data_IF_489520092841
#
_entry.id   IF_489520092841
#
_cell.length_a   1.000
_cell.length_b   1.000
_cell.length_c   1.000
_cell.angle_alpha   90.00
_cell.angle_beta   90.00
_cell.angle_gamma   90.00
#
_symmetry.space_group_name_H-M   'P 1'
#
loop_
_entity.id
_entity.type
_entity.pdbx_description
1 polymer ?
#
# COMPACT_ATOMS: atom_id res chain seq x y z
N UNK A 1 28.82 -54.74 -12.62
CA UNK A 1 28.02 -53.45 -12.01
C UNK A 1 28.19 -52.90 -12.91
N UNK A 2 26.83 -52.40 -13.39
CA UNK A 2 26.69 -50.68 -12.89
C UNK A 2 26.79 -50.10 -14.93
N UNK A 3 26.18 -48.72 -14.92
CA UNK A 3 24.92 -48.40 -14.54
C UNK A 3 24.25 -47.68 -15.85
N UNK A 4 22.83 -48.04 -15.27
CA UNK A 4 21.64 -46.92 -16.32
C UNK A 4 21.33 -45.47 -15.80
N UNK A 5 22.04 -44.42 -16.32
CA UNK A 5 21.70 -43.43 -15.93
C UNK A 5 20.53 -42.77 -16.50
N UNK A 6 19.02 -42.55 -15.68
CA UNK A 6 18.48 -41.69 -16.44
C UNK A 6 18.28 -40.19 -15.59
N UNK A 7 18.62 -39.90 -16.56
CA UNK A 7 18.99 -37.63 -16.49
C UNK A 7 17.22 -37.89 -16.27
N UNK A 8 16.95 -37.64 -15.29
CA UNK A 8 15.77 -36.35 -14.35
C UNK A 8 15.62 -35.10 -14.90
N UNK A 9 15.51 -34.66 -16.13
CA UNK A 9 15.73 -33.13 -16.15
C UNK A 9 14.25 -32.51 -15.70
N UNK A 10 14.50 -32.21 -14.27
CA UNK A 10 13.05 -31.23 -13.83
C UNK A 10 13.66 -30.08 -13.95
N UNK A 11 12.28 -29.55 -14.68
CA UNK A 11 12.12 -28.22 -15.26
C UNK A 11 11.60 -27.68 -14.36
N UNK A 12 12.22 -26.82 -12.96
CA UNK A 12 11.91 -25.67 -12.35
C UNK A 12 11.04 -24.68 -12.69
N UNK A 13 9.35 -25.10 -13.13
CA UNK A 13 8.51 -23.89 -13.45
C UNK A 13 8.40 -22.78 -12.06
N UNK A 14 9.60 -22.10 -11.67
CA UNK A 14 9.38 -20.62 -11.28
C UNK A 14 8.22 -19.90 -11.64
N UNK A 15 6.96 -20.00 -10.94
CA UNK A 15 5.73 -19.50 -11.43
C UNK A 15 6.46 -17.77 -10.89
N UNK A 16 6.78 -16.82 -11.59
CA UNK A 16 6.64 -15.55 -11.21
C UNK A 16 5.24 -15.09 -10.80
N UNK A 17 4.51 -15.27 -10.24
CA UNK A 17 3.72 -14.41 -9.22
C UNK A 17 3.48 -13.48 -9.75
N UNK A 18 2.94 -12.45 -10.67
CA UNK A 18 3.11 -10.78 -10.49
C UNK A 18 2.78 -10.74 -9.20
N UNK A 19 3.93 -9.58 -8.75
CA UNK A 19 3.49 -9.28 -7.45
C UNK A 19 2.34 -8.16 -7.37
N UNK A 20 1.16 -8.41 -7.40
CA UNK A 20 0.15 -8.01 -7.15
C UNK A 20 0.53 -6.69 -6.52
N UNK A 21 0.26 -5.32 -6.32
CA UNK A 21 0.21 -4.11 -5.91
C UNK A 21 -0.76 -3.75 -4.58
N UNK A 22 -0.47 -3.42 -3.97
CA UNK A 22 -1.59 -3.00 -3.04
C UNK A 22 -2.72 -2.15 -3.32
N UNK A 23 -3.84 -2.21 -2.90
CA UNK A 23 -4.92 -1.06 -3.80
C UNK A 23 -5.45 -0.11 -2.42
N UNK A 24 -5.26 0.97 -2.76
CA UNK A 24 -5.64 2.06 -1.64
C UNK A 24 -7.05 2.58 -2.27
N UNK A 25 -8.11 3.27 -1.63
CA UNK A 25 -9.22 4.36 -1.82
C UNK A 25 -9.37 5.30 -0.66
N UNK A 26 -9.14 6.08 -1.59
CA UNK A 26 -9.36 7.31 -0.60
C UNK A 26 -10.77 7.95 -0.39
N UNK A 27 -11.06 8.18 0.58
CA UNK A 27 -12.31 9.00 1.44
C UNK A 27 -12.51 10.46 1.66
N UNK A 28 -13.79 10.68 1.36
CA UNK A 28 -13.75 12.33 2.27
C UNK A 28 -14.26 12.16 3.38
N UNK A 29 -14.99 10.89 3.83
CA UNK A 29 -15.45 10.44 5.03
C UNK A 29 -14.46 9.66 5.86
N UNK A 30 -14.44 9.52 7.31
CA UNK A 30 -13.35 9.10 8.06
C UNK A 30 -14.60 7.40 7.84
N UNK A 31 -13.82 6.34 8.52
CA UNK A 31 -14.24 5.24 8.54
C UNK A 31 -13.78 4.08 7.43
N UNK A 32 -13.89 5.31 6.34
CA UNK A 32 -13.64 4.67 4.64
C UNK A 32 -15.03 4.52 4.72
N UNK A 33 -15.80 5.35 4.52
CA UNK A 33 -17.07 6.19 4.36
C UNK A 33 -17.55 7.50 3.69
N UNK A 34 -18.60 7.15 2.88
CA UNK A 34 -18.72 8.67 2.24
C UNK A 34 -18.11 8.83 0.78
N UNK A 35 -17.96 9.68 -0.11
CA UNK A 35 -17.42 10.25 -1.53
C UNK A 35 -16.08 9.50 -1.04
N UNK A 36 -15.52 8.52 -2.16
CA UNK A 36 -14.38 8.55 -2.70
C UNK A 36 -13.79 9.46 -3.93
N UNK A 37 -12.53 9.93 -2.88
CA UNK A 37 -11.54 10.98 -3.86
C UNK A 37 -10.90 10.14 -4.92
N UNK A 38 -9.90 9.05 -4.70
CA UNK A 38 -9.15 8.53 -5.48
C UNK A 38 -9.64 7.08 -5.80
N UNK A 39 -8.77 6.36 -6.31
CA UNK A 39 -8.84 5.08 -6.15
C UNK A 39 -7.50 4.57 -7.03
N UNK A 40 -7.08 3.81 -6.37
CA UNK A 40 -5.35 3.53 -6.81
C UNK A 40 -5.55 1.80 -6.69
N UNK A 41 -5.59 1.41 -7.72
CA UNK A 41 -4.77 0.05 -7.87
C UNK A 41 -3.68 -0.83 -7.70
N UNK A 42 -3.38 -1.74 -7.45
CA UNK A 42 -1.71 -2.13 -7.72
C UNK A 42 -0.65 -1.23 -7.79
N UNK A 43 -0.94 -0.65 -6.94
CA UNK A 43 -0.19 0.93 -6.17
C UNK A 43 1.61 -0.21 -6.14
N UNK A 44 2.48 -0.20 -6.57
CA UNK A 44 3.86 -0.50 -6.42
C UNK A 44 4.41 0.03 -4.97
N UNK A 45 5.30 -1.22 -4.42
CA UNK A 45 5.61 -1.04 -3.00
C UNK A 45 6.94 -0.28 -3.13
N UNK A 46 7.17 0.40 -2.10
CA UNK A 46 8.41 1.25 -1.87
C UNK A 46 7.96 2.50 -2.47
N UNK A 47 7.26 2.91 -2.88
CA UNK A 47 7.13 4.40 -3.67
C UNK A 47 5.88 5.25 -2.64
N UNK A 48 6.51 6.49 -2.63
CA UNK A 48 5.19 7.36 -1.93
C UNK A 48 4.24 7.75 -2.73
N UNK A 49 2.70 7.63 -2.30
CA UNK A 49 2.37 7.96 -3.11
C UNK A 49 1.50 9.44 -2.47
N UNK A 50 1.13 10.38 -3.20
CA UNK A 50 0.44 11.66 -2.13
C UNK A 50 -0.70 12.31 -3.47
N UNK A 51 -2.17 12.40 -3.44
CA UNK A 51 -2.76 12.96 -4.28
C UNK A 51 -2.49 14.28 -4.81
N UNK A 52 -2.36 14.55 -6.05
CA UNK A 52 -2.12 15.86 -6.90
C UNK A 52 -2.67 17.17 -5.98
N UNK A 53 -1.96 17.97 -6.19
CA UNK A 53 -2.77 19.35 -5.82
C UNK A 53 -2.91 19.93 -4.41
N UNK A 54 -2.10 18.76 -3.86
CA UNK A 54 -2.28 19.12 -2.06
C UNK A 54 -3.65 18.85 -1.50
N UNK A 55 -4.26 17.86 -2.26
CA UNK A 55 -5.52 17.17 -2.12
C UNK A 55 -5.49 16.14 -0.63
N UNK A 56 -6.58 15.79 0.15
CA UNK A 56 -6.30 15.27 1.17
C UNK A 56 -7.67 14.31 1.71
N UNK A 57 -7.44 13.04 1.85
CA UNK A 57 -8.54 11.99 2.07
C UNK A 57 -8.78 11.97 3.78
N UNK A 58 -9.74 12.36 4.69
CA UNK A 58 -10.45 11.62 5.86
C UNK A 58 -10.05 10.56 6.11
N UNK A 59 -9.72 9.46 5.11
CA UNK A 59 -9.47 7.97 5.41
C UNK A 59 -9.19 7.33 4.24
N UNK A 60 -8.35 6.47 4.33
CA UNK A 60 -8.11 5.85 3.34
C UNK A 60 -8.09 3.86 3.54
N UNK A 61 -8.74 3.15 3.05
CA UNK A 61 -8.54 1.96 2.69
C UNK A 61 -7.80 1.26 1.97
N UNK A 62 -7.03 0.36 2.10
CA UNK A 62 -6.18 -0.50 1.65
C UNK A 62 -6.48 -1.52 1.91
N UNK A 63 -5.82 -2.87 0.74
CA UNK A 63 -5.90 -4.29 0.43
C UNK A 63 -4.45 -4.34 0.06
N UNK A 64 -3.97 -5.72 0.30
CA UNK A 64 -3.06 -6.48 -0.42
C UNK A 64 -1.67 -5.77 0.00
N UNK A 65 -1.36 -5.12 0.71
CA UNK A 65 -0.52 -4.82 1.80
C UNK A 65 0.43 -5.72 1.76
N UNK A 66 1.71 -6.24 2.06
CA UNK A 66 2.47 -7.66 2.04
C UNK A 66 2.87 -7.10 3.39
N UNK A 67 3.45 -5.84 4.00
CA UNK A 67 4.43 -6.37 5.48
C UNK A 67 3.74 -5.11 6.24
N UNK A 68 3.86 -3.99 5.62
CA UNK A 68 3.30 -3.13 6.51
C UNK A 68 3.19 -1.51 5.28
N UNK A 69 2.19 -0.83 5.85
CA UNK A 69 1.47 0.43 5.13
C UNK A 69 1.91 1.83 6.61
N UNK A 70 2.31 2.80 6.27
CA UNK A 70 2.75 4.07 6.77
C UNK A 70 1.69 5.23 5.97
N UNK A 71 1.01 5.77 6.81
CA UNK A 71 0.37 7.17 6.50
C UNK A 71 0.38 7.93 6.89
N UNK A 72 0.68 9.27 6.48
CA UNK A 72 0.81 10.81 6.77
C UNK A 72 -0.03 11.81 6.85
N UNK A 73 0.45 12.55 7.65
CA UNK A 73 -0.86 13.92 7.66
C UNK A 73 -0.78 14.82 6.98
N UNK A 74 -1.30 15.59 6.26
CA UNK A 74 -1.69 16.74 5.86
C UNK A 74 -1.41 18.17 6.78
N UNK A 75 -0.90 19.67 6.29
CA UNK A 75 -0.60 20.63 6.80
C UNK A 75 0.62 20.86 7.93
N UNK A 76 1.64 20.23 7.86
CA UNK A 76 2.85 20.08 8.84
C UNK A 76 4.09 19.98 7.82
N UNK A 77 5.69 19.10 7.85
CA UNK A 77 6.44 18.59 7.41
C UNK A 77 6.08 17.57 6.67
N UNK A 78 5.10 17.09 6.45
CA UNK A 78 4.92 15.38 6.18
C UNK A 78 4.41 15.42 5.10
N UNK A 79 5.10 16.36 3.72
CA UNK A 79 4.58 16.08 2.15
C UNK A 79 5.89 14.76 1.83
N UNK A 80 5.19 14.22 1.07
CA UNK A 80 5.62 13.12 0.20
C UNK A 80 6.69 12.38 1.42
N UNK A 81 6.07 11.46 2.27
CA UNK A 81 6.45 10.54 3.24
C UNK A 81 8.14 10.97 3.90
N UNK A 82 8.13 11.80 4.68
CA UNK A 82 9.43 12.82 4.71
C UNK A 82 9.73 13.29 6.38
N UNK A 83 8.40 13.33 7.10
CA UNK A 83 8.79 13.38 8.70
C UNK A 83 8.15 12.25 9.49
N UNK A 84 7.99 10.85 8.78
CA UNK A 84 7.47 10.26 9.97
C UNK A 84 6.23 9.94 10.04
N UNK A 85 5.54 8.93 9.71
CA UNK A 85 3.80 8.32 10.18
C UNK A 85 3.28 8.63 11.25
N UNK A 86 1.93 9.30 10.92
CA UNK A 86 1.18 9.15 12.32
C UNK A 86 0.99 8.06 12.51
N UNK A 87 0.74 7.47 11.73
CA UNK A 87 -0.01 5.48 11.53
C UNK A 87 0.67 4.93 11.05
N UNK A 88 1.15 3.23 11.80
CA UNK A 88 1.57 2.30 10.99
C UNK A 88 0.89 0.98 11.22
N UNK A 89 0.46 0.23 9.97
CA UNK A 89 -0.35 -1.08 9.87
C UNK A 89 0.92 -1.94 9.59
N UNK A 90 0.18 -3.12 9.95
CA UNK A 90 0.91 -4.19 9.46
C UNK A 90 -0.16 -4.71 7.89
N UNK A 91 0.66 -5.53 7.55
CA UNK A 91 0.30 -6.31 6.20
C UNK A 91 -1.45 -6.96 6.00
N UNK A 92 -1.83 -6.97 4.87
CA UNK A 92 -3.02 -7.15 4.99
C UNK A 92 -3.84 -5.98 4.50
N UNK A 93 -5.22 -6.04 4.82
CA UNK A 93 -6.27 -5.21 4.46
C UNK A 93 -6.64 -4.07 5.67
N UNK A 94 -7.42 -3.03 5.44
CA UNK A 94 -7.62 -2.19 6.66
C UNK A 94 -7.85 -0.80 6.50
N UNK A 95 -8.49 0.13 7.41
CA UNK A 95 -8.77 1.12 7.31
C UNK A 95 -8.01 2.50 8.24
N UNK A 96 -7.45 3.38 7.36
CA UNK A 96 -6.31 3.91 8.29
C UNK A 96 -7.34 5.50 8.29
N UNK A 97 -7.25 6.08 9.36
CA UNK A 97 -8.14 7.17 9.84
C UNK A 97 -7.33 8.70 10.14
N UNK A 98 -7.18 9.64 9.04
CA UNK A 98 -6.57 10.78 9.76
C UNK A 98 -7.00 11.36 10.93
N UNK A 99 -5.78 12.13 11.66
CA UNK A 99 -5.79 12.63 12.92
C UNK A 99 -7.40 13.35 13.16
N UNK A 100 -7.37 13.59 14.47
CA UNK A 100 -8.76 14.58 15.07
C UNK A 100 -8.19 15.54 14.21
N UNK A 101 -8.95 16.49 13.26
CA UNK A 101 -8.61 18.09 13.09
C UNK A 101 -7.98 17.58 11.94
N UNK A 102 -7.37 16.50 11.11
CA UNK A 102 -6.28 16.54 10.25
C UNK A 102 -7.23 15.54 9.37
N UNK A 103 -5.68 15.18 7.94
CA UNK A 103 -6.23 14.61 7.42
C UNK A 103 -5.19 14.06 6.77
N UNK A 104 -5.56 12.58 5.76
CA UNK A 104 -4.26 12.21 5.55
C UNK A 104 -4.09 12.61 3.85
N UNK A 105 -2.64 12.91 3.96
CA UNK A 105 -1.62 13.56 2.11
C UNK A 105 -1.41 12.65 1.26
N UNK A 106 -0.67 11.46 2.37
CA UNK A 106 0.08 10.45 1.76
C UNK A 106 0.00 8.87 2.17
N UNK A 107 0.85 8.06 1.27
CA UNK A 107 1.19 6.67 2.25
C UNK A 107 2.42 5.96 1.32
N UNK A 108 3.06 5.16 2.19
CA UNK A 108 3.87 4.56 1.45
C UNK A 108 4.09 2.81 1.74
N UNK A 109 4.28 1.59 1.22
CA UNK A 109 4.01 0.44 2.23
C UNK A 109 5.33 -0.49 1.37
N UNK A 110 5.50 -1.72 2.17
CA UNK A 110 6.36 -2.50 1.83
C UNK A 110 5.92 -3.87 2.02
#
# INVERSE_FOLDING_TARGET
MQLNVALVTGAILIAASPVLGASFVWFAGADCTGTVIADVPDFPTGDCFGLPNRATAKSISFSGVPSVVEFFQSGGGHDQCTNGPFATFGGGSGCANGPNGFNIESFIYD
#
